data_IF_045790818815
#
_entry.id   IF_045790818815
#
_cell.length_a   1.000
_cell.length_b   1.000
_cell.length_c   1.000
_cell.angle_alpha   90.00
_cell.angle_beta   90.00
_cell.angle_gamma   90.00
#
_symmetry.space_group_name_H-M   'P 1'
#
loop_
_entity.id
_entity.type
_entity.pdbx_description
1 polymer ?
#
# COMPACT_ATOMS: atom_id res chain seq x y z
N UNK A 1 21.90 -5.98 26.18
CA UNK A 1 21.67 -5.96 24.83
C UNK A 1 20.65 -5.52 24.29
N UNK A 2 19.45 -5.25 24.63
CA UNK A 2 18.07 -5.41 24.76
C UNK A 2 17.57 -3.99 23.65
N UNK A 3 18.27 -2.97 23.95
CA UNK A 3 17.84 -1.19 23.66
C UNK A 3 18.31 -1.14 22.62
N UNK A 4 19.14 -1.45 22.33
CA UNK A 4 19.77 -1.35 20.73
C UNK A 4 19.31 -1.96 19.69
N UNK A 5 18.72 -3.39 19.89
CA UNK A 5 17.85 -4.18 19.18
C UNK A 5 16.14 -3.57 18.90
N UNK A 6 15.71 -3.05 19.74
CA UNK A 6 14.38 -1.93 19.77
C UNK A 6 14.15 -0.99 19.38
N UNK A 7 15.28 -0.27 19.21
CA UNK A 7 15.99 0.68 19.24
C UNK A 7 15.96 0.97 17.60
N UNK A 8 16.68 -0.64 16.64
CA UNK A 8 16.81 -0.78 15.28
C UNK A 8 15.53 -0.97 15.13
N UNK A 9 14.62 -1.99 15.56
CA UNK A 9 13.42 -2.02 15.39
C UNK A 9 12.29 -0.81 15.11
N UNK A 10 12.40 -0.19 15.85
CA UNK A 10 11.96 1.39 15.62
C UNK A 10 11.83 1.49 14.52
N UNK A 11 13.04 1.78 14.68
CA UNK A 11 13.86 3.21 13.10
C UNK A 11 13.24 2.26 12.03
N UNK A 12 13.51 0.79 12.02
CA UNK A 12 12.95 -0.08 10.78
C UNK A 12 11.40 0.20 10.12
N UNK A 13 10.43 0.25 11.69
CA UNK A 13 9.57 0.53 11.19
C UNK A 13 9.04 1.63 10.91
N UNK A 14 9.52 2.78 11.29
CA UNK A 14 9.44 4.43 10.63
C UNK A 14 9.96 4.18 9.44
N UNK A 15 11.65 4.07 8.80
CA UNK A 15 11.85 3.77 7.64
C UNK A 15 10.75 3.26 6.73
N UNK A 16 10.09 2.32 6.84
CA UNK A 16 9.23 1.30 5.91
C UNK A 16 7.68 2.27 5.72
N UNK A 17 7.42 3.09 6.66
CA UNK A 17 6.37 3.40 6.91
C UNK A 17 6.70 4.87 5.76
N UNK A 18 7.74 5.15 6.14
CA UNK A 18 7.91 6.69 5.37
C UNK A 18 8.07 6.30 3.49
N UNK A 19 9.05 5.32 3.72
CA UNK A 19 9.23 4.65 2.56
C UNK A 19 7.82 4.57 1.39
N UNK A 20 6.81 3.57 2.12
CA UNK A 20 5.64 3.60 1.61
C UNK A 20 4.82 5.33 1.47
N UNK A 21 4.66 5.78 2.19
CA UNK A 21 4.44 7.24 1.62
C UNK A 21 5.02 7.75 0.37
N UNK A 22 6.51 7.47 0.50
CA UNK A 22 6.85 7.73 -0.92
C UNK A 22 6.66 7.43 -2.11
N UNK A 23 6.76 5.97 -2.09
CA UNK A 23 6.44 5.19 -3.57
C UNK A 23 5.04 5.43 -4.02
N UNK A 24 3.71 6.28 -2.98
CA UNK A 24 2.50 6.08 -2.84
C UNK A 24 1.85 4.54 -3.68
N UNK A 25 2.56 3.35 -2.95
CA UNK A 25 1.69 1.76 -3.07
C UNK A 25 1.15 1.75 -1.55
N UNK A 26 -0.14 2.02 -1.95
CA UNK A 26 -0.28 1.18 -0.69
C UNK A 26 -0.33 -0.62 -0.79
N UNK A 27 0.18 -1.21 0.30
CA UNK A 27 0.27 -2.30 1.18
C UNK A 27 -0.89 -2.53 0.96
N UNK A 28 -1.20 -4.00 0.66
CA UNK A 28 -2.34 -4.69 0.42
C UNK A 28 -2.95 -4.93 1.64
N UNK A 29 -2.68 -4.90 2.89
CA UNK A 29 -3.11 -4.82 4.20
C UNK A 29 -3.85 -3.54 4.00
N UNK A 30 -2.91 -2.53 4.02
CA UNK A 30 -3.60 -1.37 3.99
C UNK A 30 -4.54 -0.68 3.16
N UNK A 31 -4.61 -1.41 2.33
CA UNK A 31 -5.80 -1.45 0.82
C UNK A 31 -7.16 -1.91 1.66
N UNK A 32 -7.00 -3.48 2.04
CA UNK A 32 -8.13 -4.29 2.85
C UNK A 32 -8.55 -3.39 4.02
N UNK A 33 -7.59 -2.94 4.78
CA UNK A 33 -8.15 -1.93 5.87
C UNK A 33 -9.00 -0.66 5.90
N UNK A 34 -7.81 -0.44 4.38
CA UNK A 34 -9.06 0.83 4.54
C UNK A 34 -10.75 0.59 3.64
N UNK A 35 -10.40 -0.74 2.33
CA UNK A 35 -11.85 -0.98 2.01
C UNK A 35 -13.16 -1.51 3.35
N UNK A 36 -12.03 -1.97 4.45
CA UNK A 36 -12.94 -2.88 5.26
C UNK A 36 -13.97 -1.36 6.26
N UNK A 37 -13.13 -0.51 6.55
CA UNK A 37 -12.73 0.72 7.21
C UNK A 37 -14.11 1.70 6.69
N UNK A 38 -13.88 2.00 5.38
CA UNK A 38 -14.31 2.92 4.51
C UNK A 38 -15.53 2.06 3.80
N UNK A 39 -15.20 1.21 2.83
CA UNK A 39 -16.40 0.72 2.56
C UNK A 39 -16.57 -0.91 2.47
N UNK A 40 -17.85 -0.88 3.95
CA UNK A 40 -17.65 -2.36 4.40
C UNK A 40 -18.83 -3.30 3.58
N UNK A 41 -19.58 -2.69 2.79
CA UNK A 41 -20.57 -3.34 1.09
C UNK A 41 -19.50 -3.33 0.28
N UNK A 42 -18.21 -3.49 0.00
CA UNK A 42 -17.74 -3.39 -1.12
C UNK A 42 -16.62 -4.89 -1.42
N UNK A 43 -16.61 -5.72 -2.09
CA UNK A 43 -15.80 -6.75 -2.19
C UNK A 43 -14.32 -6.23 -1.95
N UNK A 44 -13.55 -7.17 -1.52
CA UNK A 44 -12.21 -6.64 -1.50
C UNK A 44 -11.75 -7.46 -2.71
N UNK A 45 -11.33 -6.59 -3.26
CA UNK A 45 -10.10 -7.53 -4.50
C UNK A 45 -8.63 -8.49 -4.09
N UNK A 46 -8.96 -9.33 -4.59
CA UNK A 46 -7.58 -10.08 -4.10
C UNK A 46 -6.25 -9.68 -4.82
N UNK A 47 -5.16 -10.01 -3.70
CA UNK A 47 -3.83 -9.52 -4.29
C UNK A 47 -3.26 -9.39 -5.20
N UNK A 48 -3.73 -10.55 -6.39
CA UNK A 48 -2.92 -10.02 -7.57
C UNK A 48 -3.72 -9.45 -8.68
N UNK A 49 -5.04 -9.45 -8.14
CA UNK A 49 -5.92 -8.40 -8.81
C UNK A 49 -5.41 -6.36 -8.64
N UNK A 50 -5.34 -6.73 -7.18
CA UNK A 50 -4.87 -5.30 -6.48
C UNK A 50 -3.86 -4.90 -6.88
N UNK A 51 -2.33 -5.87 -7.49
CA UNK A 51 -1.52 -5.65 -8.33
C UNK A 51 -0.97 -5.45 -9.04
N UNK A 52 -2.08 -6.10 -10.07
CA UNK A 52 -2.24 -5.64 -11.57
C UNK A 52 -3.23 -4.28 -11.64
N UNK A 53 -4.35 -4.14 -10.92
CA UNK A 53 -4.69 -3.12 -11.33
C UNK A 53 -3.87 -1.47 -10.70
N UNK A 54 -2.74 -1.75 -9.99
CA UNK A 54 -2.01 -0.77 -9.54
C UNK A 54 -0.59 -0.71 -10.66
N UNK A 55 -0.30 -1.81 -11.44
CA UNK A 55 0.52 -1.80 -12.60
C UNK A 55 -0.25 -1.32 -13.44
N UNK A 56 -1.31 -1.32 -13.66
CA UNK A 56 -2.19 -0.68 -14.78
C UNK A 56 -2.19 0.87 -14.76
N UNK A 57 -2.26 1.26 -13.54
CA UNK A 57 -2.63 3.00 -12.77
C UNK A 57 -0.96 3.45 -13.64
N UNK A 58 -0.34 2.63 -13.18
CA UNK A 58 1.25 3.22 -12.82
C UNK A 58 2.39 3.07 -14.83
N UNK A 59 1.85 1.79 -15.29
CA UNK A 59 2.76 1.75 -15.91
C UNK A 59 1.69 1.04 -17.01
N UNK A 60 0.50 1.33 -17.38
CA UNK A 60 -0.41 1.03 -18.63
C UNK A 60 -1.11 2.34 -18.64
N UNK A 61 -0.58 3.51 -18.28
CA UNK A 61 -1.13 4.71 -18.93
C UNK A 61 -1.06 5.39 -20.20
N UNK A 62 -1.20 4.49 -20.96
CA UNK A 62 -1.24 5.13 -22.34
C UNK A 62 -2.82 5.65 -21.95
N UNK A 63 -2.95 6.73 -21.99
CA UNK A 63 -3.76 7.78 -22.28
C UNK A 63 -4.72 8.07 -21.47
N UNK A 64 -4.92 8.70 -20.40
CA UNK A 64 -5.93 9.46 -19.91
C UNK A 64 -6.85 9.79 -21.24
N UNK A 65 -7.80 9.36 -21.04
CA UNK A 65 -9.55 9.71 -21.45
C UNK A 65 -10.06 10.36 -20.72
N UNK A 66 -9.91 11.57 -20.32
CA UNK A 66 -10.54 12.02 -19.85
C UNK A 66 -11.75 12.15 -21.12
N UNK A 67 -13.38 11.96 -19.97
CA UNK A 67 -14.55 12.88 -20.97
C UNK A 67 -14.11 14.23 -21.73
#
# INVERSE_FOLDING_TARGET
MGAAKDSLRAFWLQAVRTARLIIGVPDYDTYVQHMRLKHPGRPVMSYPEFFDERMRARYRGGGGRCC
#
